data_IF_425086095209
#
_entry.id   IF_425086095209
#
_cell.length_a   1.000
_cell.length_b   1.000
_cell.length_c   1.000
_cell.angle_alpha   90.00
_cell.angle_beta   90.00
_cell.angle_gamma   90.00
#
_symmetry.space_group_name_H-M   'P 1'
#
loop_
_entity.id
_entity.type
_entity.pdbx_description
1 polymer ?
#
# COMPACT_ATOMS: atom_id res chain seq x y z
N UNK A 1 -3.29 -20.68 -22.36
CA UNK A 1 -2.08 -20.64 -21.41
C UNK A 1 -2.48 -19.84 -20.36
N UNK A 2 -3.08 -20.47 -19.56
CA UNK A 2 -3.91 -19.60 -17.91
C UNK A 2 -3.44 -20.24 -16.77
N UNK A 3 -1.98 -20.26 -16.61
CA UNK A 3 -1.24 -20.83 -15.49
C UNK A 3 0.07 -19.88 -14.71
N UNK A 4 0.32 -18.50 -15.66
CA UNK A 4 1.35 -17.59 -15.32
C UNK A 4 0.76 -16.72 -14.25
N UNK A 5 -0.85 -16.11 -13.98
CA UNK A 5 -0.90 -15.21 -12.93
C UNK A 5 -1.27 -15.52 -11.30
N UNK A 6 -1.78 -16.84 -11.20
CA UNK A 6 -1.95 -17.18 -9.73
C UNK A 6 -0.48 -17.18 -9.21
N UNK A 7 0.26 -17.90 -9.62
CA UNK A 7 1.89 -18.14 -9.53
C UNK A 7 2.38 -16.94 -8.96
N UNK A 8 2.35 -15.74 -10.19
CA UNK A 8 3.10 -14.74 -9.74
C UNK A 8 2.14 -13.66 -8.39
N UNK A 9 0.84 -13.55 -8.51
CA UNK A 9 0.74 -12.97 -7.55
C UNK A 9 0.74 -13.85 -5.97
N UNK A 10 0.81 -14.85 -6.29
CA UNK A 10 1.68 -15.68 -4.95
C UNK A 10 3.17 -15.48 -4.36
N UNK A 11 3.72 -15.11 -5.27
CA UNK A 11 5.17 -14.80 -4.81
C UNK A 11 4.93 -13.35 -5.09
N UNK A 12 4.82 -12.23 -5.66
CA UNK A 12 4.48 -10.96 -5.24
C UNK A 12 3.66 -10.54 -4.43
N UNK A 13 2.82 -11.24 -3.28
CA UNK A 13 2.24 -11.06 -2.30
C UNK A 13 3.90 -11.94 -1.08
N UNK A 14 4.46 -12.78 -1.35
CA UNK A 14 5.20 -13.33 -0.67
C UNK A 14 6.54 -12.46 -0.31
N UNK A 15 7.04 -11.63 -1.51
CA UNK A 15 7.89 -10.18 -1.43
C UNK A 15 7.19 -9.16 -0.99
N UNK A 16 6.33 -8.70 -1.07
CA UNK A 16 5.35 -7.41 -0.35
C UNK A 16 5.85 -7.69 1.21
N UNK A 17 5.47 -8.94 1.56
CA UNK A 17 5.01 -9.34 3.30
C UNK A 17 6.82 -9.58 3.54
N UNK A 18 7.52 -10.16 2.93
CA UNK A 18 9.04 -10.09 3.02
C UNK A 18 10.02 -8.92 3.54
N UNK A 19 9.49 -7.75 2.08
CA UNK A 19 10.10 -6.82 2.02
C UNK A 19 9.96 -5.82 2.86
N UNK A 20 8.16 -6.04 3.47
CA UNK A 20 8.11 -5.11 4.55
C UNK A 20 8.04 -5.65 6.06
N UNK A 21 8.25 -6.99 6.49
CA UNK A 21 8.61 -7.41 7.79
C UNK A 21 9.88 -6.68 8.01
N UNK A 22 10.96 -6.79 7.01
CA UNK A 22 12.37 -6.91 7.26
C UNK A 22 13.10 -5.36 7.17
N UNK A 23 11.77 -4.20 6.71
CA UNK A 23 12.57 -2.98 6.96
C UNK A 23 13.02 -2.10 5.11
N UNK A 24 13.24 -3.27 4.36
CA UNK A 24 13.56 -2.37 2.57
C UNK A 24 11.96 -2.29 2.48
N UNK A 25 11.17 -0.85 3.03
CA UNK A 25 10.15 -0.57 2.62
C UNK A 25 10.23 0.06 1.51
N UNK A 26 11.08 0.62 1.18
CA UNK A 26 11.44 0.96 -0.82
C UNK A 26 10.80 -0.34 -1.59
N UNK A 27 11.88 -0.83 -1.50
CA UNK A 27 11.71 -2.45 -2.64
C UNK A 27 10.13 -2.50 -2.37
N UNK A 28 9.60 -2.63 -1.07
CA UNK A 28 8.11 -2.91 -0.80
C UNK A 28 7.27 -2.26 -1.91
N UNK A 29 7.48 -1.12 -2.00
CA UNK A 29 6.76 0.68 -2.88
C UNK A 29 7.07 -0.10 -3.98
N UNK A 30 8.38 -0.21 -4.50
CA UNK A 30 8.75 -0.43 -6.28
C UNK A 30 7.72 -1.71 -6.39
N UNK A 31 8.02 -2.74 -5.65
CA UNK A 31 6.96 -3.88 -6.15
C UNK A 31 5.56 -3.63 -6.13
N UNK A 32 5.18 -2.85 -5.28
CA UNK A 32 3.83 -2.19 -5.62
C UNK A 32 3.27 -1.41 -6.91
N UNK A 33 4.61 -0.73 -7.37
CA UNK A 33 3.85 -0.23 -8.36
C UNK A 33 4.29 -0.56 -9.77
N UNK A 34 5.09 -2.00 -9.27
CA UNK A 34 5.00 -2.77 -10.87
C UNK A 34 3.64 -3.86 -10.79
N UNK A 35 3.02 -3.82 -9.71
CA UNK A 35 2.16 -5.20 -9.96
C UNK A 35 1.28 -4.66 -11.05
N UNK A 36 0.79 -3.58 -11.30
CA UNK A 36 -0.22 -3.31 -12.39
C UNK A 36 0.51 -3.44 -14.01
N UNK A 37 1.75 -2.72 -13.87
CA UNK A 37 2.43 -3.33 -15.28
C UNK A 37 2.62 -4.49 -15.61
N UNK A 38 2.41 -5.59 -14.42
CA UNK A 38 2.25 -7.26 -15.02
C UNK A 38 1.05 -7.86 -14.81
N UNK A 39 -0.12 -7.29 -14.96
CA UNK A 39 -1.71 -7.14 -14.80
C UNK A 39 -1.70 -8.06 -13.59
N UNK A 40 -1.31 -7.35 -12.93
CA UNK A 40 -1.72 -8.06 -10.67
C UNK A 40 -2.27 -7.02 -10.24
N UNK A 41 -3.63 -7.29 -9.67
CA UNK A 41 -4.11 -6.21 -8.53
C UNK A 41 -3.57 -6.78 -7.52
N UNK A 42 -3.20 -5.77 -6.98
CA UNK A 42 -3.22 -5.11 -5.18
C UNK A 42 -4.91 -5.88 -4.71
N UNK A 43 -4.40 -6.16 -3.02
CA UNK A 43 -5.36 -6.74 -2.31
C UNK A 43 -5.38 -6.26 -1.39
N UNK A 44 -6.50 -6.56 -0.32
CA UNK A 44 -6.54 -6.83 1.08
C UNK A 44 -5.40 -6.86 2.11
N UNK A 45 -4.74 -7.78 1.35
CA UNK A 45 -3.56 -8.09 2.21
C UNK A 45 -2.30 -7.50 1.52
N UNK A 46 -2.24 -6.81 0.54
CA UNK A 46 -0.74 -6.20 0.21
C UNK A 46 -1.05 -4.52 0.75
N UNK A 47 -2.23 -3.91 0.85
CA UNK A 47 -1.88 -2.75 0.85
C UNK A 47 -1.52 -2.32 2.83
N UNK A 48 -2.02 -2.87 3.34
CA UNK A 48 -1.54 -2.69 4.94
C UNK A 48 0.15 -2.25 4.87
N UNK A 49 0.92 -3.86 4.53
CA UNK A 49 2.41 -3.43 3.82
C UNK A 49 2.79 -2.19 3.23
N UNK A 50 2.14 -1.83 2.35
CA UNK A 50 2.35 -0.64 1.48
C UNK A 50 1.74 0.41 2.16
N UNK A 51 0.86 0.79 2.94
CA UNK A 51 0.78 2.01 3.46
C UNK A 51 1.86 2.14 4.87
N UNK A 52 1.88 0.85 5.25
CA UNK A 52 3.36 1.08 6.52
C UNK A 52 4.64 1.61 5.89
N UNK A 53 4.95 1.32 4.92
CA UNK A 53 5.88 1.10 4.19
C UNK A 53 5.80 2.31 3.48
N UNK A 54 5.20 3.42 3.20
CA UNK A 54 4.53 4.19 2.99
C UNK A 54 5.20 5.22 4.19
N UNK A 55 4.23 5.31 5.41
CA UNK A 55 4.88 5.49 6.72
C UNK A 55 6.02 5.79 7.39
N UNK A 56 6.57 4.47 7.49
CA UNK A 56 8.16 4.73 7.52
C UNK A 56 9.04 5.41 6.98
N UNK A 57 8.52 5.61 5.90
CA UNK A 57 9.26 6.44 4.61
C UNK A 57 9.29 7.68 4.63
N UNK A 58 8.50 8.15 5.70
CA UNK A 58 7.48 9.78 5.53
C UNK A 58 6.86 10.05 3.97
N UNK A 59 6.49 9.19 3.53
CA UNK A 59 6.07 9.65 2.07
C UNK A 59 4.72 9.59 1.89
N UNK A 60 3.76 10.29 2.37
CA UNK A 60 2.62 10.29 2.70
C UNK A 60 1.67 11.12 2.04
N UNK A 61 2.55 11.95 0.83
CA UNK A 61 2.09 12.12 -0.13
C UNK A 61 1.31 10.50 -1.46
N UNK A 62 2.00 9.80 -0.91
CA UNK A 62 2.05 8.46 -1.68
C UNK A 62 1.08 7.55 -0.54
N UNK A 63 0.74 7.44 -0.05
CA UNK A 63 0.46 6.80 1.47
C UNK A 63 -1.22 7.39 0.86
N UNK A 64 -1.30 8.76 0.57
CA UNK A 64 -2.99 9.12 0.22
C UNK A 64 -2.91 8.29 -1.03
N UNK A 65 -2.36 8.70 -2.32
CA UNK A 65 -3.01 7.93 -3.26
C UNK A 65 -3.16 6.75 -3.39
N UNK A 66 -2.07 5.76 -2.77
CA UNK A 66 -2.42 4.31 -1.86
C UNK A 66 -4.25 4.40 -1.50
N UNK A 67 -4.25 4.93 -0.32
CA UNK A 67 -5.83 5.38 -0.10
C UNK A 67 -6.85 5.33 -0.86
N UNK A 68 -6.40 6.56 -1.83
CA UNK A 68 -7.49 6.77 -3.03
C UNK A 68 -7.69 5.36 -3.94
N UNK A 69 -6.81 4.74 -4.07
CA UNK A 69 -6.57 2.99 -4.80
C UNK A 69 -7.57 2.00 -3.84
N UNK A 70 -7.64 2.29 -2.44
CA UNK A 70 -7.73 1.39 -1.45
C UNK A 70 -9.54 1.55 -1.72
N UNK A 71 -10.21 2.95 -1.58
CA UNK A 71 -10.96 3.21 -1.39
C UNK A 71 -11.89 2.65 -2.83
N UNK A 72 -11.01 2.59 -4.16
CA UNK A 72 -11.73 2.23 -5.47
C UNK A 72 -11.79 0.84 -5.78
N UNK A 73 -10.60 0.35 -5.11
CA UNK A 73 -11.03 -1.18 -4.58
C UNK A 73 -11.79 -1.87 -3.81
N UNK A 74 -12.58 -1.30 -3.15
CA UNK A 74 -13.92 -1.70 -1.80
C UNK A 74 -13.28 -2.24 -1.02
N UNK A 75 -11.63 -2.07 -0.22
CA UNK A 75 -11.06 -2.93 0.74
C UNK A 75 -10.38 -1.64 1.89
N UNK A 76 -11.50 -0.93 2.03
CA UNK A 76 -11.15 0.40 3.27
C UNK A 76 -11.65 -0.11 4.18
N UNK A 77 -12.98 -1.00 4.57
CA UNK A 77 -13.48 -1.81 5.57
C UNK A 77 -12.54 -3.15 6.33
N UNK A 78 -11.41 -3.77 4.98
CA UNK A 78 -10.47 -4.36 5.84
C UNK A 78 -9.97 -3.85 6.91
N UNK A 79 -9.89 -4.57 8.42
CA UNK A 79 -10.00 -4.43 9.48
C UNK A 79 -8.00 -3.99 9.32
N UNK A 80 -7.16 -5.15 8.67
CA UNK A 80 -5.74 -4.73 8.31
C UNK A 80 -5.62 -3.82 7.80
N UNK A 81 -6.41 -3.24 7.05
CA UNK A 81 -6.26 -2.01 5.91
C UNK A 81 -6.66 -0.50 6.51
N UNK A 82 -7.85 -0.65 7.03
CA UNK A 82 -8.63 0.30 8.59
C UNK A 82 -6.95 0.93 9.17
N UNK A 83 -6.59 -0.10 10.01
CA UNK A 83 -5.70 0.31 10.93
C UNK A 83 -4.46 0.61 10.55
N UNK A 84 -3.99 0.13 9.26
CA UNK A 84 -2.61 0.64 8.60
C UNK A 84 -3.01 2.09 8.32
N UNK A 85 -4.22 2.43 7.82
CA UNK A 85 -4.36 3.70 7.21
C UNK A 85 -4.86 4.69 8.61
N UNK A 86 -4.77 4.31 9.80
CA UNK A 86 -5.11 4.94 10.89
C UNK A 86 -3.43 5.10 11.38
N UNK A 87 -2.97 4.53 11.56
CA UNK A 87 -1.42 4.72 11.69
C UNK A 87 -1.14 5.42 10.67
N UNK A 88 -0.68 5.96 9.78
CA UNK A 88 -0.06 6.52 8.79
C UNK A 88 -0.71 7.71 8.86
N UNK A 89 -1.91 7.84 9.35
CA UNK A 89 -2.39 9.58 9.33
C UNK A 89 -2.22 10.10 10.81
N UNK A 90 -2.17 9.22 11.81
CA UNK A 90 -1.69 9.21 13.21
C UNK A 90 -0.57 10.06 13.05
N UNK A 91 0.66 9.49 12.34
CA UNK A 91 1.87 9.96 12.31
C UNK A 91 2.40 10.62 11.23
N UNK A 92 1.25 11.44 10.20
CA UNK A 92 1.49 12.41 9.34
C UNK A 92 1.74 13.76 10.03
N UNK A 93 2.56 14.79 9.97
CA UNK A 93 2.55 15.80 9.93
C UNK A 93 1.36 17.14 9.52
N UNK A 94 0.84 18.22 10.47
CA UNK A 94 -0.04 18.65 10.11
C UNK A 94 -0.18 19.67 8.89
N UNK A 95 0.73 19.54 8.76
CA UNK A 95 0.81 20.40 7.56
C UNK A 95 0.71 19.37 5.99
N UNK A 96 0.52 18.14 6.13
CA UNK A 96 0.04 17.60 4.91
C UNK A 96 -1.37 17.14 5.67
N UNK A 97 -1.82 17.23 6.65
CA UNK A 97 -3.17 16.98 6.44
C UNK A 97 -4.35 18.39 6.26
N UNK A 98 -3.54 19.64 6.33
CA UNK A 98 -3.67 20.74 6.56
C UNK A 98 -4.32 21.17 5.04
N UNK A 99 -4.23 20.39 3.91
CA UNK A 99 -4.10 20.59 2.64
C UNK A 99 -5.57 20.38 2.37
N UNK A 100 -6.53 19.79 2.95
CA UNK A 100 -8.04 19.06 2.83
C UNK A 100 -8.80 21.59 3.45
N UNK A 101 -8.17 22.14 4.21
CA UNK A 101 -8.65 23.48 4.59
C UNK A 101 -8.55 24.51 3.32
N UNK A 102 -7.64 24.88 2.38
CA UNK A 102 -7.58 25.51 1.48
C UNK A 102 -8.08 25.35 0.06
N UNK A 103 -9.30 24.55 -0.04
CA UNK A 103 -10.21 24.76 -0.78
C UNK A 103 -11.29 24.98 -1.27
#
# INVERSE_FOLDING_TARGET
MGHGSSEQIVIWNAMIRGYAFNGPFQECIQMFDEMPHRGLKPHNFTYPYVINSCCELEMYGKGKRVHCEIVKSGFESSYAVANSLLNMYLKMPASFVAGLADR
#
